data_IF_742760234923
#
_entry.id   IF_742760234923
#
_cell.length_a   1.000
_cell.length_b   1.000
_cell.length_c   1.000
_cell.angle_alpha   90.00
_cell.angle_beta   90.00
_cell.angle_gamma   90.00
#
_symmetry.space_group_name_H-M   'P 1'
#
loop_
_entity.id
_entity.type
_entity.pdbx_description
1 polymer ?
#
# COMPACT_ATOMS: atom_id res chain seq x y z
N UNK A 1 -7.53 -6.49 -15.16
CA UNK A 1 -6.70 -4.83 -15.46
C UNK A 1 -6.50 -4.19 -16.80
N UNK A 2 -6.65 -3.61 -16.99
CA UNK A 2 -6.68 -2.52 -18.07
C UNK A 2 -5.57 -2.71 -18.82
N UNK A 3 -5.09 -3.01 -19.95
CA UNK A 3 -3.43 -2.58 -20.85
C UNK A 3 -3.36 -1.23 -20.93
N UNK A 4 -4.64 -0.45 -21.19
CA UNK A 4 -4.30 0.92 -21.27
C UNK A 4 -5.28 1.86 -21.14
N UNK A 5 -4.78 2.86 -20.70
CA UNK A 5 -6.14 4.18 -20.26
C UNK A 5 -7.36 4.44 -21.40
N UNK A 6 -6.90 4.30 -22.94
CA UNK A 6 -7.75 4.30 -24.38
C UNK A 6 -8.99 3.10 -23.86
N UNK A 7 -8.21 1.84 -23.46
CA UNK A 7 -9.13 0.76 -23.29
C UNK A 7 -10.52 0.84 -23.03
N UNK A 8 -10.82 1.94 -22.16
CA UNK A 8 -12.05 2.10 -21.59
C UNK A 8 -12.94 2.53 -22.54
N UNK A 9 -12.53 3.60 -23.65
CA UNK A 9 -13.44 3.46 -24.72
C UNK A 9 -14.28 2.06 -25.30
N UNK A 10 -13.15 1.84 -25.79
CA UNK A 10 -14.23 0.10 -26.06
C UNK A 10 -15.00 -0.64 -24.54
N UNK A 11 -14.35 -0.04 -23.51
CA UNK A 11 -15.25 -0.83 -22.23
C UNK A 11 -16.81 -0.46 -22.80
N UNK A 12 -16.89 1.02 -22.71
CA UNK A 12 -18.26 1.97 -22.27
C UNK A 12 -18.68 1.46 -23.94
N UNK A 13 -18.14 1.57 -25.25
CA UNK A 13 -18.55 1.04 -26.38
C UNK A 13 -19.67 -0.42 -26.05
N UNK A 14 -19.14 -1.54 -25.72
CA UNK A 14 -19.40 -2.54 -25.38
C UNK A 14 -21.02 -2.73 -24.35
N UNK A 15 -20.45 -2.04 -22.94
CA UNK A 15 -22.06 -1.96 -22.40
C UNK A 15 -22.84 -0.61 -22.74
N UNK A 16 -22.48 0.49 -24.06
CA UNK A 16 -23.73 0.72 -24.23
C UNK A 16 -24.36 0.22 -25.18
N UNK A 17 -23.91 -1.13 -26.15
CA UNK A 17 -24.09 -1.87 -27.34
C UNK A 17 -23.87 -0.82 -28.55
N UNK A 18 -22.89 0.12 -28.39
CA UNK A 18 -22.44 0.95 -29.75
C UNK A 18 -22.25 0.12 -31.16
N UNK A 19 -22.45 0.41 -32.21
CA UNK A 19 -22.26 -0.22 -33.36
C UNK A 19 -21.09 0.26 -33.90
N UNK A 20 -19.78 -0.21 -33.70
CA UNK A 20 -18.66 -0.01 -34.15
C UNK A 20 -17.77 -0.41 -35.16
N UNK A 21 -17.37 0.73 -35.84
CA UNK A 21 -16.85 -0.09 -37.29
C UNK A 21 -15.19 -0.80 -37.61
N UNK A 22 -14.99 -0.80 -35.88
CA UNK A 22 -13.42 -1.65 -35.59
C UNK A 22 -13.08 -0.98 -33.89
N UNK A 23 -12.06 -2.30 -34.06
CA UNK A 23 -11.52 -2.56 -32.53
C UNK A 23 -10.86 -1.25 -32.61
N UNK A 24 -10.49 -0.33 -32.90
CA UNK A 24 -9.37 1.08 -32.52
C UNK A 24 -9.77 1.71 -31.64
N UNK A 25 -8.83 2.04 -30.64
CA UNK A 25 -9.38 3.05 -29.41
C UNK A 25 -9.59 4.07 -30.22
N UNK A 26 -9.55 4.63 -31.78
CA UNK A 26 -9.83 6.14 -32.47
C UNK A 26 -10.95 5.80 -32.93
N UNK A 27 -11.52 4.75 -33.72
CA UNK A 27 -13.38 4.34 -33.86
C UNK A 27 -13.92 4.29 -33.01
N UNK A 28 -13.76 3.47 -31.65
CA UNK A 28 -14.78 3.75 -30.58
C UNK A 28 -15.15 5.40 -30.03
N UNK A 29 -14.12 5.68 -29.87
CA UNK A 29 -14.25 7.18 -29.65
C UNK A 29 -14.88 8.16 -29.92
N UNK A 30 -14.60 7.81 -31.45
CA UNK A 30 -15.77 8.41 -32.87
C UNK A 30 -16.86 8.14 -32.61
N UNK A 31 -17.31 6.78 -32.56
CA UNK A 31 -18.74 5.80 -32.11
C UNK A 31 -19.44 6.56 -31.35
N UNK A 32 -18.57 6.80 -29.94
CA UNK A 32 -19.08 7.08 -28.62
C UNK A 32 -19.79 8.72 -28.62
N UNK A 33 -18.78 9.89 -28.92
CA UNK A 33 -18.99 10.90 -29.66
C UNK A 33 -20.06 11.04 -30.05
N UNK A 34 -20.24 10.51 -31.73
CA UNK A 34 -21.60 10.71 -32.24
C UNK A 34 -22.68 9.87 -31.35
N UNK A 35 -22.71 8.79 -30.74
CA UNK A 35 -23.98 8.17 -29.82
C UNK A 35 -24.56 9.04 -29.01
N UNK A 36 -23.39 9.56 -28.03
CA UNK A 36 -23.97 11.07 -27.18
C UNK A 36 -24.02 12.54 -28.08
N UNK A 37 -23.68 12.54 -29.12
CA UNK A 37 -24.43 13.78 -29.94
C UNK A 37 -26.29 13.67 -30.21
N UNK A 38 -26.36 12.50 -30.64
CA UNK A 38 -27.52 11.54 -31.19
C UNK A 38 -28.65 12.00 -29.47
N UNK A 39 -29.86 11.98 -30.08
CA UNK A 39 -31.03 12.00 -29.05
C UNK A 39 -31.00 10.34 -28.14
N UNK A 40 -30.47 10.60 -27.36
CA UNK A 40 -29.87 9.25 -26.04
C UNK A 40 -31.08 9.59 -25.07
N UNK A 41 -30.79 8.39 -24.15
CA UNK A 41 -32.13 8.49 -23.50
C UNK A 41 -30.88 8.64 -22.23
N UNK A 42 -31.31 9.30 -20.68
CA UNK A 42 -30.13 9.70 -19.71
C UNK A 42 -29.16 8.53 -19.27
N UNK A 43 -27.48 8.60 -19.22
CA UNK A 43 -27.11 7.78 -19.20
C UNK A 43 -26.17 8.21 -18.11
N UNK A 44 -25.84 7.31 -17.21
CA UNK A 44 -25.02 7.86 -15.97
C UNK A 44 -23.90 6.52 -16.08
N UNK A 45 -22.45 7.27 -16.23
CA UNK A 45 -21.13 6.57 -15.99
C UNK A 45 -21.04 6.48 -14.83
N UNK A 46 -20.67 5.30 -13.71
CA UNK A 46 -19.91 5.76 -13.12
C UNK A 46 -18.36 5.06 -13.10
N UNK A 47 -17.27 5.89 -12.67
CA UNK A 47 -15.99 4.98 -12.94
C UNK A 47 -15.51 5.11 -11.65
N UNK A 48 -14.92 3.60 -11.04
CA UNK A 48 -14.63 3.66 -9.92
C UNK A 48 -12.73 3.47 -10.49
N UNK A 49 -12.52 3.76 -9.09
CA UNK A 49 -10.95 3.94 -9.25
C UNK A 49 -10.39 4.84 -10.66
N UNK A 50 -11.06 6.28 -10.44
CA UNK A 50 -11.04 7.14 -12.08
C UNK A 50 -9.28 7.69 -12.23
N UNK A 51 -8.47 7.37 -10.82
CA UNK A 51 -7.37 7.84 -10.73
C UNK A 51 -6.36 6.70 -11.76
N UNK A 52 -7.09 5.56 -12.03
CA UNK A 52 -6.43 4.69 -12.58
C UNK A 52 -6.08 5.17 -13.93
N UNK A 53 -6.68 5.56 -14.58
CA UNK A 53 -6.67 6.57 -15.86
C UNK A 53 -5.73 7.44 -15.77
N UNK A 54 -5.44 8.12 -14.50
CA UNK A 54 -4.09 9.53 -14.54
C UNK A 54 -2.89 8.97 -15.27
N UNK A 55 -2.57 9.44 -16.63
CA UNK A 55 -1.48 8.73 -17.35
C UNK A 55 -0.61 10.13 -17.70
N UNK A 56 0.53 9.98 -17.94
CA UNK A 56 1.61 11.12 -18.55
C UNK A 56 0.74 12.63 -19.43
N UNK A 57 -0.12 12.01 -20.13
CA UNK A 57 -0.85 13.15 -21.25
C UNK A 57 -2.04 13.51 -20.37
N UNK A 58 -2.90 12.39 -19.50
CA UNK A 58 -4.02 12.83 -18.88
C UNK A 58 -5.17 13.21 -19.80
N UNK A 59 -4.99 12.65 -21.02
CA UNK A 59 -6.33 13.01 -22.62
C UNK A 59 -7.34 12.43 -22.40
N UNK A 60 -7.27 10.73 -21.80
CA UNK A 60 -8.49 10.60 -21.53
C UNK A 60 -9.22 11.10 -20.18
N UNK A 61 -8.79 11.34 -19.01
CA UNK A 61 -9.78 12.08 -18.19
C UNK A 61 -10.30 13.02 -18.45
N UNK A 62 -9.52 14.43 -19.57
CA UNK A 62 -10.21 15.27 -19.87
C UNK A 62 -11.52 15.13 -20.60
N UNK A 63 -11.50 14.55 -21.86
CA UNK A 63 -12.10 14.26 -22.69
C UNK A 63 -13.76 13.59 -21.69
N UNK A 64 -13.53 12.53 -20.79
CA UNK A 64 -14.54 12.41 -20.06
C UNK A 64 -15.26 13.13 -19.38
N UNK A 65 -14.60 14.37 -18.73
CA UNK A 65 -14.98 15.42 -17.71
C UNK A 65 -15.89 16.25 -19.23
N UNK A 66 -14.85 16.24 -20.42
CA UNK A 66 -15.84 17.23 -21.34
C UNK A 66 -17.39 17.06 -22.11
N UNK A 67 -17.58 15.38 -22.21
CA UNK A 67 -18.54 14.79 -22.22
C UNK A 67 -19.37 14.95 -21.35
N UNK A 68 -19.05 14.90 -20.16
CA UNK A 68 -19.86 14.93 -19.21
C UNK A 68 -20.67 16.76 -18.78
N UNK A 69 -19.54 17.65 -19.41
CA UNK A 69 -20.30 18.91 -19.52
C UNK A 69 -20.65 19.87 -20.68
N UNK A 70 -20.43 18.94 -21.57
CA UNK A 70 -21.36 19.15 -22.83
C UNK A 70 -22.80 19.02 -22.70
N UNK A 71 -23.73 19.43 -23.34
CA UNK A 71 -25.32 19.36 -23.24
C UNK A 71 -25.44 18.35 -23.87
N UNK A 72 -24.95 17.21 -23.39
CA UNK A 72 -25.46 15.95 -23.28
C UNK A 72 -26.21 15.41 -22.25
N UNK A 73 -27.13 14.22 -22.46
CA UNK A 73 -27.71 13.77 -21.48
C UNK A 73 -26.89 12.63 -20.63
N UNK A 74 -26.04 13.10 -20.33
CA UNK A 74 -24.58 12.44 -19.63
C UNK A 74 -24.61 12.65 -18.15
N UNK A 75 -24.71 11.77 -17.25
CA UNK A 75 -23.92 12.30 -15.82
C UNK A 75 -22.98 11.63 -15.35
N UNK A 76 -21.65 12.11 -15.28
CA UNK A 76 -20.24 11.16 -14.86
C UNK A 76 -19.99 11.31 -13.52
N UNK A 77 -19.99 10.26 -12.79
CA UNK A 77 -19.43 10.16 -11.08
C UNK A 77 -18.28 9.34 -11.45
N UNK A 78 -17.07 9.79 -10.88
CA UNK A 78 -16.12 9.59 -10.55
C UNK A 78 -15.65 9.39 -9.13
N UNK A 79 -15.21 7.69 -8.67
CA UNK A 79 -14.67 7.89 -7.43
C UNK A 79 -13.65 7.76 -7.41
N UNK A 80 -12.43 8.13 -6.62
CA UNK A 80 -11.00 8.32 -6.67
C UNK A 80 -10.57 8.08 -5.01
N UNK A 81 -9.24 6.97 -4.87
CA UNK A 81 -8.65 7.61 -3.38
C UNK A 81 -7.71 9.16 -3.36
N UNK A 82 -7.00 9.62 -4.40
CA UNK A 82 -6.84 10.70 -4.17
C UNK A 82 -7.70 11.99 -4.33
N UNK A 83 -8.07 13.04 -3.01
CA UNK A 83 -8.64 14.04 -3.07
C UNK A 83 -8.30 14.88 -4.71
N UNK A 84 -6.86 15.20 -4.67
CA UNK A 84 -6.33 16.28 -4.93
C UNK A 84 -6.30 15.49 -6.94
N UNK A 85 -6.92 14.44 -7.18
CA UNK A 85 -7.04 14.36 -8.69
C UNK A 85 -7.35 15.45 -9.70
N UNK A 86 -8.42 15.85 -9.29
CA UNK A 86 -9.01 16.96 -10.14
C UNK A 86 -8.33 18.41 -9.80
N UNK A 87 -7.53 18.69 -8.79
CA UNK A 87 -6.35 20.11 -8.57
C UNK A 87 -5.15 19.58 -9.68
N UNK A 88 -4.71 18.03 -9.36
CA UNK A 88 -3.21 18.18 -10.45
C UNK A 88 -3.77 17.42 -11.18
N UNK A 89 -4.10 16.92 -11.68
CA UNK A 89 -4.54 16.29 -12.95
C UNK A 89 -5.51 16.95 -14.23
N UNK A 90 -6.55 17.77 -13.54
CA UNK A 90 -7.00 18.48 -14.30
C UNK A 90 -7.28 19.74 -14.04
N UNK A 91 -6.12 20.85 -14.39
CA UNK A 91 -6.10 22.29 -13.60
C UNK A 91 -6.69 22.97 -15.05
N UNK A 92 -5.84 22.38 -16.50
CA UNK A 92 -7.42 23.17 -17.12
C UNK A 92 -8.86 22.93 -17.09
N UNK A 93 -9.39 22.01 -16.64
CA UNK A 93 -11.14 21.97 -16.79
C UNK A 93 -11.59 23.32 -15.14
N UNK A 94 -10.49 23.57 -14.98
CA UNK A 94 -10.58 24.34 -13.44
C UNK A 94 -11.38 26.02 -14.16
N UNK A 95 -11.04 26.30 -15.41
CA UNK A 95 -11.23 27.57 -15.95
C UNK A 95 -12.43 27.48 -16.53
N UNK A 96 -14.13 26.46 -16.03
CA UNK A 96 -14.97 26.54 -16.56
C UNK A 96 -16.29 25.04 -16.44
N UNK A 97 -15.31 23.46 -16.09
CA UNK A 97 -16.43 22.68 -16.32
C UNK A 97 -15.39 22.03 -14.45
N UNK A 98 -15.81 22.52 -13.53
CA UNK A 98 -15.44 21.81 -12.15
C UNK A 98 -16.28 20.93 -11.76
N UNK A 99 -15.98 19.92 -11.79
CA UNK A 99 -17.15 18.56 -11.38
C UNK A 99 -17.21 18.88 -9.91
N UNK A 100 -18.50 18.97 -9.44
CA UNK A 100 -18.64 18.76 -8.03
C UNK A 100 -17.98 17.23 -6.96
N UNK A 101 -16.96 18.07 -6.35
CA UNK A 101 -16.56 16.62 -5.42
C UNK A 101 -16.86 16.63 -4.05
N UNK A 102 -17.33 15.50 -3.60
CA UNK A 102 -18.11 15.31 -2.11
C UNK A 102 -17.21 14.48 -1.77
N UNK A 103 -16.77 14.70 -0.81
CA UNK A 103 -14.91 13.94 0.31
C UNK A 103 -15.88 13.06 1.51
N UNK A 104 -15.89 12.04 1.08
CA UNK A 104 -15.67 11.15 2.05
C UNK A 104 -14.75 10.76 3.05
N UNK A 105 -14.27 11.35 4.30
CA UNK A 105 -13.81 11.23 5.27
C UNK A 105 -13.42 9.79 5.93
N UNK A 106 -12.54 9.95 6.47
CA UNK A 106 -12.07 8.35 6.75
C UNK A 106 -13.28 8.34 8.21
N UNK A 107 -13.52 7.13 8.20
CA UNK A 107 -14.51 6.49 9.51
C UNK A 107 -14.08 6.95 10.66
N UNK A 108 -14.60 7.81 11.52
CA UNK A 108 -14.93 7.89 13.47
C UNK A 108 -14.90 6.66 14.21
N UNK A 109 -14.11 6.52 14.84
CA UNK A 109 -14.04 5.86 16.20
C UNK A 109 -15.78 5.04 16.40
N UNK A 110 -16.65 5.92 16.10
CA UNK A 110 -18.29 5.66 16.48
C UNK A 110 -18.72 4.76 15.33
N UNK A 111 -18.61 5.34 14.70
CA UNK A 111 -18.99 5.17 13.23
C UNK A 111 -18.19 3.49 12.92
N UNK A 112 -16.85 3.36 13.01
CA UNK A 112 -16.69 2.28 13.30
C UNK A 112 -17.56 1.12 14.06
N UNK A 113 -17.46 1.74 15.27
CA UNK A 113 -18.35 0.37 16.03
C UNK A 113 -19.24 0.12 15.73
N UNK A 114 -20.43 1.08 15.19
CA UNK A 114 -21.22 0.89 14.74
C UNK A 114 -21.80 -0.29 13.13
N UNK A 115 -20.60 0.24 12.59
CA UNK A 115 -20.40 -0.66 11.16
C UNK A 115 -20.48 -2.01 11.24
N UNK A 116 -19.01 -2.21 12.90
CA UNK A 116 -18.70 -3.10 12.93
C UNK A 116 -20.21 -4.17 13.56
N UNK A 117 -20.43 -3.60 14.49
CA UNK A 117 -22.23 -4.21 15.25
C UNK A 117 -22.78 -4.74 14.25
N UNK A 118 -23.21 -3.45 13.12
CA UNK A 118 -23.99 -3.63 12.30
C UNK A 118 -23.98 -5.23 11.61
N UNK A 119 -22.87 -5.52 10.99
CA UNK A 119 -22.11 -6.31 10.13
C UNK A 119 -22.27 -7.77 10.63
N UNK A 120 -21.65 -7.91 12.13
CA UNK A 120 -21.54 -8.74 13.00
C UNK A 120 -22.74 -9.70 12.46
N UNK A 121 -22.93 -11.29 12.46
CA UNK A 121 -24.43 -11.59 12.93
C UNK A 121 -24.84 -11.59 14.09
N UNK A 122 -26.15 -11.65 14.69
CA UNK A 122 -26.19 -11.79 15.88
C UNK A 122 -25.46 -12.48 16.87
N UNK A 123 -25.10 -13.90 16.55
CA UNK A 123 -24.45 -14.76 17.20
C UNK A 123 -22.96 -13.99 17.43
N UNK A 124 -22.44 -12.90 16.82
CA UNK A 124 -20.79 -12.85 17.18
C UNK A 124 -21.13 -11.47 17.63
N UNK A 125 -22.06 -10.58 18.22
CA UNK A 125 -22.29 -9.51 18.60
C UNK A 125 -21.87 -9.83 19.86
N UNK A 126 -22.05 -10.74 20.92
CA UNK A 126 -21.93 -10.98 22.19
C UNK A 126 -20.21 -11.39 22.13
N UNK A 127 -19.37 -11.77 20.88
CA UNK A 127 -18.40 -12.36 21.03
C UNK A 127 -17.43 -10.92 21.28
N UNK A 128 -17.43 -9.77 21.17
CA UNK A 128 -16.44 -9.13 21.58
C UNK A 128 -16.94 -8.20 22.87
N UNK A 129 -15.99 -8.26 24.19
CA UNK A 129 -16.43 -7.16 25.26
C UNK A 129 -15.89 -5.93 24.69
N UNK A 130 -17.07 -4.96 24.95
CA UNK A 130 -17.42 -3.93 25.01
C UNK A 130 -16.56 -3.04 24.42
N UNK A 131 -15.62 -3.17 25.72
CA UNK A 131 -14.10 -2.39 25.90
C UNK A 131 -13.06 -2.79 24.63
N UNK A 132 -13.49 -3.78 24.72
CA UNK A 132 -12.05 -4.41 23.52
C UNK A 132 -12.63 -3.76 21.80
N UNK A 133 -13.54 -3.85 21.66
CA UNK A 133 -14.63 -3.06 20.80
C UNK A 133 -14.43 -1.83 20.33
N UNK A 134 -14.02 -1.01 21.67
CA UNK A 134 -13.20 0.02 21.54
C UNK A 134 -12.55 0.61 21.57
N UNK A 135 -11.69 -0.18 21.74
CA UNK A 135 -10.25 0.05 21.85
C UNK A 135 -9.87 -0.55 20.31
N UNK A 136 -9.95 -1.44 19.79
CA UNK A 136 -9.76 -1.63 18.23
C UNK A 136 -10.29 -0.50 17.56
N UNK A 137 -11.64 0.12 18.10
CA UNK A 137 -12.20 1.32 16.81
C UNK A 137 -11.52 2.27 17.08
N UNK A 138 -10.84 2.61 18.18
CA UNK A 138 -10.05 3.95 18.41
C UNK A 138 -8.90 3.80 17.92
N UNK A 139 -8.22 2.14 18.16
CA UNK A 139 -6.95 2.38 17.16
C UNK A 139 -6.68 2.20 15.43
N UNK A 140 -7.47 1.71 14.98
CA UNK A 140 -7.91 2.37 13.75
C UNK A 140 -8.48 3.32 13.09
N UNK A 141 -9.33 3.99 13.90
CA UNK A 141 -9.64 5.26 14.13
C UNK A 141 -8.34 6.35 13.88
N UNK A 142 -7.47 6.19 14.55
CA UNK A 142 -6.47 7.02 14.79
C UNK A 142 -5.19 6.90 13.78
N UNK A 143 -5.04 5.87 13.24
CA UNK A 143 -3.96 5.36 12.78
C UNK A 143 -4.49 5.33 10.74
N UNK A 144 -5.55 4.99 10.34
CA UNK A 144 -6.18 5.39 9.00
C UNK A 144 -7.42 5.34 8.96
N UNK A 145 -8.81 4.81 9.67
CA UNK A 145 -10.02 4.64 9.92
C UNK A 145 -10.85 4.06 8.32
N UNK A 146 -10.40 3.14 8.19
CA UNK A 146 -10.33 2.41 7.06
C UNK A 146 -11.19 1.43 7.66
N UNK A 147 -12.83 0.75 7.09
CA UNK A 147 -13.15 -0.23 7.73
C UNK A 147 -13.07 -1.32 6.77
N UNK A 148 -12.23 -1.65 6.11
CA UNK A 148 -11.86 -2.68 5.50
C UNK A 148 -10.92 -3.34 5.99
N UNK A 149 -10.13 -2.54 7.00
CA UNK A 149 -8.58 -3.15 7.56
C UNK A 149 -9.60 -3.36 8.89
N UNK A 150 -10.36 -2.58 9.70
CA UNK A 150 -11.27 -2.82 10.75
C UNK A 150 -11.83 -4.81 10.83
N UNK A 151 -12.93 -4.56 9.76
CA UNK A 151 -13.38 -5.95 9.51
C UNK A 151 -11.97 -7.16 9.38
N UNK A 152 -10.47 -6.72 8.90
CA UNK A 152 -9.73 -7.99 8.35
C UNK A 152 -9.30 -8.18 9.52
N UNK A 153 -8.73 -6.86 10.76
CA UNK A 153 -8.08 -7.28 11.82
C UNK A 153 -9.15 -8.03 13.04
N UNK A 154 -10.19 -7.75 13.29
CA UNK A 154 -11.87 -8.02 13.74
C UNK A 154 -11.80 -9.51 13.79
N UNK A 155 -11.38 -10.13 12.44
CA UNK A 155 -11.67 -11.63 11.79
C UNK A 155 -10.21 -12.31 12.63
N UNK A 156 -9.09 -11.46 12.41
CA UNK A 156 -8.37 -12.34 13.12
C UNK A 156 -7.96 -12.36 14.83
N UNK A 157 -8.78 -11.36 15.07
CA UNK A 157 -9.18 -11.52 16.53
C UNK A 157 -9.82 -12.40 17.08
N UNK A 158 -10.66 -12.89 16.23
CA UNK A 158 -11.90 -14.07 16.46
C UNK A 158 -10.90 -15.22 16.68
N UNK A 159 -10.55 -15.81 15.60
CA UNK A 159 -9.16 -16.43 15.42
C UNK A 159 -8.36 -16.57 16.20
N UNK A 160 -7.95 -16.13 16.99
CA UNK A 160 -7.07 -15.84 17.78
C UNK A 160 -7.74 -16.65 18.94
N UNK A 161 -8.83 -15.81 19.30
CA UNK A 161 -9.35 -16.52 20.36
C UNK A 161 -10.00 -17.49 20.30
N UNK A 162 -10.58 -18.06 19.14
CA UNK A 162 -10.77 -19.56 18.85
C UNK A 162 -9.91 -20.34 18.90
N UNK A 163 -8.23 -20.35 18.07
CA UNK A 163 -7.14 -20.83 18.93
C UNK A 163 -6.39 -20.81 20.10
N UNK A 164 -6.65 -19.77 21.00
CA UNK A 164 -6.48 -19.67 22.83
C UNK A 164 -7.65 -20.89 23.23
N UNK A 165 -8.84 -20.38 22.99
CA UNK A 165 -9.38 -21.34 24.00
C UNK A 165 -9.52 -23.04 23.53
N UNK A 166 -8.81 -23.27 21.81
CA UNK A 166 -8.50 -24.82 21.61
C UNK A 166 -7.07 -25.19 21.99
N UNK A 167 -6.43 -24.59 22.29
CA UNK A 167 -4.66 -24.85 22.93
C UNK A 167 -5.27 -25.21 24.60
N UNK A 168 -5.96 -24.64 24.98
CA UNK A 168 -6.42 -24.76 26.65
C UNK A 168 -7.55 -26.19 26.89
N UNK A 169 -6.84 -26.89 26.75
CA UNK A 169 -7.80 -28.50 26.33
C UNK A 169 -8.70 -28.70 28.18
N UNK A 170 -9.85 -28.22 28.24
CA UNK A 170 -10.70 -28.40 29.01
C UNK A 170 -11.85 -29.43 28.27
N UNK A 171 -11.79 -31.17 28.67
CA UNK A 171 -12.04 -32.08 28.47
C UNK A 171 -13.31 -31.77 27.26
N UNK A 172 -13.73 -32.42 26.49
CA UNK A 172 -14.66 -32.73 25.01
C UNK A 172 -16.06 -32.52 25.50
N UNK A 173 -16.33 -32.97 27.28
CA UNK A 173 -17.72 -32.41 27.07
C UNK A 173 -18.00 -31.01 27.73
N UNK A 174 -17.01 -30.66 27.89
CA UNK A 174 -17.51 -28.79 28.06
C UNK A 174 -17.71 -28.13 26.90
N UNK A 175 -17.22 -29.03 25.48
CA UNK A 175 -17.14 -28.21 24.45
C UNK A 175 -18.63 -28.27 23.54
N UNK A 176 -19.70 -28.66 24.45
CA UNK A 176 -21.09 -28.85 23.51
C UNK A 176 -22.25 -27.31 24.57
N UNK A 177 -21.55 -26.67 25.59
CA UNK A 177 -22.31 -26.44 26.79
C UNK A 177 -22.08 -24.52 26.59
N UNK A 178 -20.39 -23.89 25.75
CA UNK A 178 -19.92 -22.20 25.71
C UNK A 178 -19.34 -22.28 24.57
N UNK A 179 -20.95 -22.08 23.56
CA UNK A 179 -20.64 -21.44 22.28
C UNK A 179 -19.65 -20.35 22.13
N UNK A 180 -19.97 -19.39 23.52
CA UNK A 180 -19.59 -18.00 23.61
C UNK A 180 -17.98 -18.10 24.13
N UNK A 181 -17.06 -17.66 22.31
CA UNK A 181 -16.03 -17.07 22.27
C UNK A 181 -15.79 -15.75 22.23
N UNK A 182 -15.85 -15.12 23.81
CA UNK A 182 -15.54 -14.21 24.03
C UNK A 182 -13.79 -13.75 23.77
N UNK A 183 -14.17 -12.62 23.11
CA UNK A 183 -12.89 -11.93 22.75
C UNK A 183 -12.55 -11.14 23.61
N UNK A 184 -11.19 -11.33 24.59
CA UNK A 184 -10.49 -10.41 25.56
C UNK A 184 -9.53 -9.32 25.01
N UNK A 185 -9.73 -8.29 26.12
CA UNK A 185 -9.24 -7.20 25.46
C UNK A 185 -7.21 -7.25 24.90
N UNK A 186 -6.62 -8.80 25.79
CA UNK A 186 -5.60 -8.79 25.71
C UNK A 186 -5.10 -9.12 24.36
N UNK A 187 -6.39 -9.96 23.63
CA UNK A 187 -6.17 -10.54 22.25
C UNK A 187 -6.40 -9.80 21.10
N UNK A 188 -6.97 -8.71 21.69
CA UNK A 188 -6.83 -7.44 20.56
C UNK A 188 -5.60 -6.53 20.52
N UNK A 189 -5.33 -6.48 21.80
CA UNK A 189 -3.72 -5.84 21.58
C UNK A 189 -2.50 -7.13 21.43
N UNK A 190 -2.61 -7.58 21.35
CA UNK A 190 -1.95 -9.18 20.70
C UNK A 190 -1.55 -8.97 19.09
N UNK A 191 -2.89 -8.84 18.77
CA UNK A 191 -3.06 -8.92 17.06
C UNK A 191 -3.03 -6.93 16.60
N UNK A 192 -3.57 -6.54 17.69
CA UNK A 192 -3.03 -4.99 17.15
C UNK A 192 -1.41 -4.65 16.78
N UNK A 193 -0.96 -4.78 17.52
CA UNK A 193 0.81 -5.07 18.49
C UNK A 193 1.30 -5.72 16.94
N UNK A 194 1.09 -6.69 16.55
CA UNK A 194 0.98 -7.44 15.30
C UNK A 194 1.41 -6.58 14.17
N UNK A 195 0.09 -6.17 13.86
CA UNK A 195 -0.58 -5.41 12.70
C UNK A 195 0.48 -3.91 12.31
N UNK A 196 -0.13 -2.93 13.66
CA UNK A 196 0.30 -1.99 13.89
C UNK A 196 1.28 -1.41 14.88
N UNK A 197 2.31 -2.55 15.38
CA UNK A 197 3.99 -2.27 16.44
C UNK A 197 4.94 -2.50 15.13
N UNK A 198 5.56 -1.73 15.34
CA UNK A 198 6.86 -0.58 14.31
C UNK A 198 8.03 -1.90 14.75
N UNK A 199 7.40 -3.23 15.37
CA UNK A 199 8.58 -3.88 15.62
C UNK A 199 7.69 -5.61 15.88
N UNK A 200 8.33 -6.26 15.29
CA UNK A 200 8.34 -7.89 15.75
C UNK A 200 9.21 -7.14 16.93
N UNK A 201 8.57 -7.76 17.97
CA UNK A 201 9.67 -7.05 19.51
C UNK A 201 10.86 -7.67 19.06
N UNK A 202 11.63 -6.11 19.12
CA UNK A 202 12.78 -6.34 19.28
C UNK A 202 13.70 -6.27 20.24
N UNK A 203 12.81 -6.42 21.52
CA UNK A 203 13.03 -6.39 22.85
C UNK A 203 13.54 -7.99 23.44
N UNK A 204 13.05 -9.05 23.15
CA UNK A 204 12.98 -10.02 23.46
C UNK A 204 13.16 -11.71 22.55
N UNK A 205 13.22 -11.56 21.41
CA UNK A 205 13.84 -12.39 20.46
C UNK A 205 15.30 -12.04 19.79
N UNK A 206 15.75 -10.87 19.76
CA UNK A 206 17.15 -10.85 18.88
C UNK A 206 17.82 -12.24 19.54
N UNK A 207 18.01 -13.22 20.09
CA UNK A 207 18.76 -14.28 20.10
C UNK A 207 18.27 -15.06 19.12
N UNK A 208 16.98 -15.53 18.53
CA UNK A 208 16.00 -16.14 17.52
C UNK A 208 16.04 -15.73 16.12
N UNK A 209 16.10 -14.53 15.67
CA UNK A 209 15.66 -13.91 14.58
C UNK A 209 16.55 -13.71 13.44
N UNK A 210 17.99 -13.41 13.77
CA UNK A 210 18.92 -12.70 12.95
C UNK A 210 20.32 -13.83 13.21
N UNK A 211 20.89 -14.53 11.96
CA UNK A 211 22.18 -15.14 12.45
C UNK A 211 23.12 -13.89 12.87
N UNK A 212 24.43 -14.33 13.65
CA UNK A 212 24.95 -13.91 13.89
C UNK A 212 26.30 -12.75 12.94
N UNK A 213 26.27 -13.72 12.25
CA UNK A 213 26.93 -12.24 10.79
C UNK A 213 25.99 -11.47 10.40
N UNK A 214 24.65 -11.51 10.50
CA UNK A 214 24.14 -10.18 9.76
C UNK A 214 23.96 -9.39 11.71
N UNK A 215 23.65 -9.94 12.54
CA UNK A 215 23.84 -9.45 13.98
C UNK A 215 25.38 -8.06 14.35
N UNK A 216 26.72 -8.85 13.22
CA UNK A 216 27.59 -8.08 13.64
C UNK A 216 27.73 -7.40 12.06
N UNK A 217 27.03 -7.04 11.07
CA UNK A 217 27.15 -6.28 9.50
C UNK A 217 26.53 -4.87 10.28
N UNK A 218 24.98 -5.53 11.15
CA UNK A 218 23.80 -4.51 11.53
C UNK A 218 24.86 -3.67 12.35
N UNK A 219 25.43 -3.86 13.44
CA UNK A 219 26.33 -3.33 14.25
C UNK A 219 27.50 -2.53 13.73
N UNK A 220 28.22 -3.46 12.36
CA UNK A 220 28.93 -2.57 12.29
C UNK A 220 28.74 -0.85 11.35
N UNK A 221 27.59 -1.51 10.74
CA UNK A 221 26.74 -0.57 9.85
C UNK A 221 26.76 0.53 10.95
N UNK A 222 25.51 -0.07 12.05
CA UNK A 222 25.41 1.55 13.24
C UNK A 222 26.49 2.19 13.57
N UNK A 223 27.46 1.49 13.84
CA UNK A 223 29.11 2.29 14.26
C UNK A 223 29.11 3.12 12.99
N UNK A 224 29.26 2.84 12.33
CA UNK A 224 29.72 3.65 10.97
C UNK A 224 28.83 4.90 10.97
N UNK A 225 27.37 4.46 11.05
CA UNK A 225 26.62 5.70 11.35
C UNK A 225 26.44 6.46 12.31
N UNK A 226 26.56 5.78 13.96
CA UNK A 226 27.15 7.00 14.61
C UNK A 226 27.82 7.84 14.72
N UNK A 227 29.39 7.07 13.82
CA UNK A 227 30.22 8.01 13.62
C UNK A 227 30.89 8.97 12.49
N UNK A 228 29.80 8.78 11.37
CA UNK A 228 29.63 9.54 9.98
C UNK A 228 28.57 10.59 9.77
N UNK A 229 28.74 11.58 9.32
CA UNK A 229 27.39 12.62 9.01
C UNK A 229 27.07 11.91 7.35
N UNK A 230 27.21 11.07 6.97
CA UNK A 230 26.81 10.16 5.35
C UNK A 230 26.06 9.27 5.87
N UNK A 231 25.02 9.20 5.11
CA UNK A 231 24.00 7.82 5.62
C UNK A 231 24.02 6.99 4.32
N UNK A 232 24.62 7.25 3.64
CA UNK A 232 25.32 6.37 2.50
C UNK A 232 26.55 5.91 2.88
N UNK A 233 26.58 4.75 2.60
CA UNK A 233 27.92 3.68 3.32
C UNK A 233 27.89 2.88 1.72
N UNK A 234 29.33 3.30 1.30
CA UNK A 234 29.77 1.63 0.06
C UNK A 234 30.18 0.25 1.04
N UNK A 235 29.28 -0.36 -0.25
CA UNK A 235 29.07 -1.97 0.48
C UNK A 235 31.02 -2.62 0.77
N UNK A 236 32.25 -2.00 0.43
CA UNK A 236 33.33 -1.92 0.33
C UNK A 236 34.23 -1.74 1.86
N UNK A 237 33.32 -0.68 1.70
CA UNK A 237 33.80 0.25 3.32
C UNK A 237 33.08 -0.41 4.67
N UNK A 238 31.91 -1.24 4.42
CA UNK A 238 31.02 -1.61 5.47
C UNK A 238 31.74 -2.86 5.74
N UNK A 239 32.41 -3.71 4.61
CA UNK A 239 33.63 -5.15 4.60
C UNK A 239 34.29 -4.90 5.46
N UNK A 240 35.15 -3.72 5.27
CA UNK A 240 36.43 -3.71 6.22
C UNK A 240 36.01 -3.09 7.46
N UNK A 241 35.48 -2.59 7.85
CA UNK A 241 34.59 -1.93 9.29
C UNK A 241 34.36 -3.60 10.04
N UNK A 242 33.36 -4.09 8.84
CA UNK A 242 32.98 -5.37 9.66
C UNK A 242 33.93 -6.53 9.89
N UNK A 243 34.83 -6.42 8.69
CA UNK A 243 36.70 -7.52 8.56
C UNK A 243 36.95 -7.47 10.37
N UNK A 244 37.34 -6.14 10.85
CA UNK A 244 38.00 -5.44 12.17
C UNK A 244 37.04 -6.15 13.01
N UNK A 245 35.56 -5.92 13.37
CA UNK A 245 35.00 -6.10 14.30
C UNK A 245 34.88 -7.17 14.42
N UNK A 246 34.56 -8.36 13.18
CA UNK A 246 34.89 -9.74 13.43
C UNK A 246 36.18 -10.42 14.14
N UNK A 247 36.99 -9.80 13.42
CA UNK A 247 38.51 -10.29 14.23
C UNK A 247 38.51 -9.99 15.94
N UNK A 248 38.28 -8.71 16.29
CA UNK A 248 38.59 -8.29 17.39
C UNK A 248 37.17 -9.34 18.57
N UNK A 249 36.36 -10.10 18.08
CA UNK A 249 35.88 -10.40 18.64
C UNK A 249 35.90 -11.99 18.72
N UNK A 250 36.83 -12.59 17.48
CA UNK A 250 37.05 -13.79 17.67
C UNK A 250 36.51 -14.83 16.52
N UNK A 251 35.76 -13.82 15.75
CA UNK A 251 34.86 -14.94 14.62
C UNK A 251 35.23 -14.51 13.14
N UNK A 252 35.13 -15.53 12.53
CA UNK A 252 35.72 -15.94 11.15
C UNK A 252 34.95 -15.06 10.18
N UNK A 253 35.42 -14.02 9.65
CA UNK A 253 34.82 -13.00 8.96
C UNK A 253 34.76 -13.69 7.67
N UNK A 254 32.81 -13.35 7.24
CA UNK A 254 32.67 -13.46 6.03
C UNK A 254 33.25 -12.69 4.90
N UNK A 255 33.81 -13.82 3.68
CA UNK A 255 34.20 -13.23 2.22
C UNK A 255 33.23 -11.99 1.72
N UNK A 256 33.62 -11.14 0.99
CA UNK A 256 32.53 -10.39 0.41
C UNK A 256 30.97 -10.39 -0.51
N UNK A 257 31.63 -11.68 -1.09
CA UNK A 257 30.30 -12.56 -1.69
C UNK A 257 29.34 -12.73 -0.95
N UNK A 258 29.94 -13.50 0.27
CA UNK A 258 28.85 -14.52 1.44
C UNK A 258 28.46 -12.46 2.52
N UNK A 259 28.99 -11.93 2.14
CA UNK A 259 28.41 -10.33 3.15
C UNK A 259 27.18 -9.88 2.15
N UNK A 260 27.61 -9.77 0.86
CA UNK A 260 26.40 -9.06 0.00
C UNK A 260 25.02 -10.31 0.08
N UNK A 261 25.41 -11.75 0.19
CA UNK A 261 24.19 -12.43 0.26
C UNK A 261 23.81 -12.23 1.52
N UNK A 262 24.34 -11.81 2.70
CA UNK A 262 23.89 -11.82 4.15
C UNK A 262 23.13 -10.27 4.06
N UNK A 263 23.95 -9.41 3.69
CA UNK A 263 23.03 -7.94 3.30
C UNK A 263 21.64 -7.85 2.53
N UNK A 264 21.54 -8.69 1.59
CA UNK A 264 20.25 -9.31 1.12
C UNK A 264 19.60 -9.69 1.44
N UNK A 265 19.89 -10.43 2.69
CA UNK A 265 18.71 -11.17 3.77
C UNK A 265 18.06 -9.61 4.56
N UNK A 266 19.15 -9.13 4.56
CA UNK A 266 18.68 -7.84 5.81
C UNK A 266 17.93 -7.14 5.08
N UNK A 267 18.07 -6.69 3.53
CA UNK A 267 17.15 -6.11 2.97
C UNK A 267 15.83 -6.73 2.76
N UNK A 268 15.65 -7.89 2.49
CA UNK A 268 14.57 -8.67 2.10
C UNK A 268 13.69 -8.08 3.74
N UNK A 269 14.43 -8.48 4.79
CA UNK A 269 13.79 -8.40 6.26
C UNK A 269 12.96 -6.23 6.47
N UNK A 270 13.41 -5.61 5.18
CA UNK A 270 13.28 -4.15 4.87
C UNK A 270 14.55 -3.64 6.10
N UNK A 271 15.57 -4.08 6.74
CA UNK A 271 15.98 -3.17 7.94
C UNK A 271 17.56 -2.02 6.52
N UNK A 272 17.61 -2.40 5.98
CA UNK A 272 18.96 -1.95 4.98
C UNK A 272 18.17 -2.13 3.22
N UNK A 273 18.38 -1.01 2.58
CA UNK A 273 18.14 -0.75 1.03
C UNK A 273 19.66 -0.67 0.69
N UNK A 274 19.64 -1.88 -0.65
CA UNK A 274 20.82 -1.80 -1.57
C UNK A 274 20.49 -0.90 -2.50
N UNK A 275 21.18 0.53 -2.83
CA UNK A 275 21.38 0.90 -4.32
C UNK A 275 22.58 0.03 -4.80
N UNK A 276 21.70 -0.86 -6.05
CA UNK A 276 23.21 -0.92 -7.45
C UNK A 276 23.47 -0.13 -7.41
N UNK A 277 24.62 0.54 -7.70
CA UNK A 277 25.46 1.34 -8.24
C UNK A 277 25.57 0.82 -9.77
N UNK A 278 25.15 1.93 -10.77
CA UNK A 278 25.27 1.95 -12.19
C UNK A 278 26.73 1.34 -12.37
N UNK A 279 26.67 -0.15 -12.91
CA UNK A 279 27.89 -0.96 -13.25
C UNK A 279 28.43 -0.04 -14.67
N UNK A 280 29.34 1.03 -14.96
CA UNK A 280 30.16 1.65 -15.98
C UNK A 280 29.98 0.39 -17.10
N UNK A 281 29.58 0.85 -18.08
CA UNK A 281 29.67 -0.13 -19.28
C UNK A 281 31.36 -0.22 -19.23
N UNK A 282 32.13 -0.86 -19.71
CA UNK A 282 33.24 -1.07 -20.07
C UNK A 282 33.55 -1.26 -21.80
N UNK A 283 33.02 -0.44 -22.54
CA UNK A 283 33.21 -0.06 -23.74
C UNK A 283 34.33 0.74 -24.22
N UNK A 284 35.43 0.55 -24.81
CA UNK A 284 36.53 1.57 -25.37
C UNK A 284 36.19 2.02 -26.42
N UNK A 285 36.78 3.31 -26.66
CA UNK A 285 36.61 4.08 -27.64
C UNK A 285 36.73 5.71 -27.64
N UNK A 286 37.46 6.28 -27.36
CA UNK A 286 37.97 7.49 -27.33
C UNK A 286 37.51 9.12 -27.51
N UNK A 287 37.68 10.07 -26.96
CA UNK A 287 37.86 11.57 -27.06
C UNK A 287 37.19 12.27 -26.51
N UNK A 288 37.69 12.83 -25.52
CA UNK A 288 37.59 14.40 -25.05
C UNK A 288 35.96 14.91 -24.54
N UNK A 289 36.52 15.58 -23.42
CA UNK A 289 36.07 16.91 -22.62
C UNK A 289 33.87 16.80 -22.48
N UNK A 290 34.01 17.25 -21.32
CA UNK A 290 32.89 17.64 -20.68
C UNK A 290 32.15 17.35 -19.53
N UNK A 291 32.59 18.83 -18.59
CA UNK A 291 31.74 18.56 -16.96
C UNK A 291 30.46 18.43 -17.27
N UNK A 292 29.85 17.56 -16.15
CA UNK A 292 29.17 17.90 -15.22
C UNK A 292 28.51 17.37 -14.15
N UNK A 293 28.81 17.96 -12.93
CA UNK A 293 28.27 17.16 -11.72
C UNK A 293 26.61 17.06 -11.52
N UNK A 294 25.94 16.09 -11.71
CA UNK A 294 24.46 15.94 -10.85
C UNK A 294 24.33 15.29 -9.75
N UNK A 295 24.48 16.41 -8.47
CA UNK A 295 23.26 16.00 -7.28
C UNK A 295 21.82 15.44 -7.74
N UNK A 296 21.56 14.58 -7.38
CA UNK A 296 20.08 14.67 -6.60
C UNK A 296 19.47 14.14 -5.61
N UNK A 297 19.42 15.28 -4.49
CA UNK A 297 18.55 15.72 -3.89
C UNK A 297 17.72 14.98 -3.35
N UNK A 298 16.98 14.11 -2.83
CA UNK A 298 15.94 13.64 -2.67
C UNK A 298 15.35 13.63 -0.79
N UNK A 299 14.49 14.11 -0.55
CA UNK A 299 13.91 14.37 1.27
C UNK A 299 13.91 13.08 1.83
N UNK A 300 14.49 12.95 2.97
CA UNK A 300 14.28 11.95 4.01
C UNK A 300 12.94 11.74 4.82
N UNK A 301 12.50 11.09 4.96
CA UNK A 301 11.90 10.69 6.02
C UNK A 301 12.58 9.79 7.28
#
# INVERSE_FOLDING_TARGET
MMKSAASIYSRICKELHVPTTGTSEKACYNALEKYLFKKHKMIILVLDEIDQLDSKRQCVLYTLFEWGALPSRMVLVGVANALDLTQRALPRLQAGLRPTTMHFPPYTKEQIINIFTSTLADDMKNMFSPVALQMLAAKIAAVSGDMRRALDIGRRVIDLARRSKFSENRSIDDMMKDSSVTVELKQVLEVLNDVYGCSRKIDNDVDEGLPMQQKLILCSLMLMLSKGRNKEIIMGKLHEVYKRVAETRNIAPLELSEMCSAVSLLEALGAVTVEEGARGGQRGGGGGSGYAGTRTNWPLL
#
